data_IF_653886366293
#
_entry.id   IF_653886366293
#
_cell.length_a   1.000
_cell.length_b   1.000
_cell.length_c   1.000
_cell.angle_alpha   90.00
_cell.angle_beta   90.00
_cell.angle_gamma   90.00
#
_symmetry.space_group_name_H-M   'P 1'
#
loop_
_entity.id
_entity.type
_entity.pdbx_description
1 polymer ?
#
# COMPACT_ATOMS: atom_id res chain seq x y z
N UNK A 1 9.59 -9.11 -8.58
CA UNK A 1 8.15 -9.60 -7.65
C UNK A 1 8.07 -9.19 -6.68
N UNK A 2 6.52 -8.34 -6.87
CA UNK A 2 6.73 -7.71 -6.10
C UNK A 2 5.04 -8.33 -4.80
N UNK A 3 4.85 -8.36 -3.91
CA UNK A 3 3.96 -9.04 -3.01
C UNK A 3 3.52 -7.92 -2.51
N UNK A 4 1.62 -8.29 -2.62
CA UNK A 4 0.85 -7.45 -2.17
C UNK A 4 -0.72 -7.84 -1.04
N UNK A 5 -0.79 -6.87 -0.42
CA UNK A 5 -1.74 -7.73 0.92
C UNK A 5 -2.26 -6.95 1.08
N UNK A 6 -3.71 -7.12 0.60
CA UNK A 6 -4.93 -6.56 0.89
C UNK A 6 -6.01 -7.14 1.61
N UNK A 7 -7.22 -6.15 1.74
CA UNK A 7 -8.08 -6.70 2.57
C UNK A 7 -8.74 -6.01 3.83
N UNK A 8 -10.07 -6.22 4.58
CA UNK A 8 -10.66 -5.03 4.83
C UNK A 8 -9.95 -4.58 6.23
N UNK A 9 -10.09 -3.33 6.69
CA UNK A 9 -9.74 -2.77 8.05
C UNK A 9 -9.63 -3.73 8.86
N UNK A 10 -8.65 -4.15 10.05
CA UNK A 10 -8.58 -4.46 11.07
C UNK A 10 -8.14 -6.40 11.01
N UNK A 11 -8.35 -6.55 9.86
CA UNK A 11 -8.11 -8.01 9.60
C UNK A 11 -6.65 -8.54 9.47
N UNK A 12 -5.82 -7.83 9.94
CA UNK A 12 -4.21 -8.20 10.34
C UNK A 12 -3.29 -7.88 9.18
N UNK A 13 -3.34 -7.48 8.39
CA UNK A 13 -2.35 -7.17 7.22
C UNK A 13 -1.52 -6.77 7.27
N UNK A 14 -1.14 -5.39 8.21
CA UNK A 14 0.07 -5.49 9.25
C UNK A 14 0.67 -6.26 10.05
N UNK A 15 0.02 -7.33 10.51
CA UNK A 15 0.76 -8.23 11.19
C UNK A 15 1.39 -9.01 10.48
N UNK A 16 0.86 -9.79 9.41
CA UNK A 16 0.79 -11.23 8.32
C UNK A 16 2.43 -10.24 7.58
N UNK A 17 2.18 -8.49 7.37
CA UNK A 17 3.14 -8.53 6.87
C UNK A 17 4.56 -8.24 7.37
N UNK A 18 4.70 -7.88 9.06
CA UNK A 18 5.73 -7.96 9.59
C UNK A 18 6.10 -9.39 10.14
N UNK A 19 5.36 -10.12 9.87
CA UNK A 19 5.97 -11.44 9.54
C UNK A 19 6.89 -12.45 8.89
N UNK A 20 6.38 -11.90 7.43
CA UNK A 20 6.90 -12.03 6.54
C UNK A 20 8.06 -11.34 6.55
N UNK A 21 8.40 -10.27 7.03
CA UNK A 21 9.67 -9.56 6.92
C UNK A 21 10.73 -10.09 7.41
N UNK A 22 10.32 -11.24 8.24
CA UNK A 22 11.31 -11.33 8.94
C UNK A 22 12.21 -12.72 8.78
N UNK A 23 11.37 -13.61 7.48
CA UNK A 23 11.75 -14.47 6.96
C UNK A 23 12.38 -14.03 5.86
N UNK A 24 11.65 -13.58 5.01
CA UNK A 24 12.15 -12.95 3.33
C UNK A 24 12.60 -11.53 3.23
N UNK A 25 13.56 -10.73 2.86
CA UNK A 25 14.16 -9.67 2.73
C UNK A 25 13.19 -8.88 1.52
N UNK A 26 12.30 -8.29 1.65
CA UNK A 26 11.45 -7.43 1.18
C UNK A 26 11.54 -5.44 1.84
N UNK A 27 11.37 -5.11 0.91
CA UNK A 27 11.03 -3.30 1.42
C UNK A 27 9.26 -3.35 1.62
N UNK A 28 8.44 -3.11 2.79
CA UNK A 28 7.70 -2.46 2.91
C UNK A 28 7.32 -1.28 2.33
N UNK A 29 6.65 -1.38 1.55
CA UNK A 29 5.67 -0.06 0.74
C UNK A 29 3.67 -0.18 1.85
N UNK A 30 3.78 0.57 2.35
CA UNK A 30 2.37 1.05 3.41
C UNK A 30 1.57 2.57 2.42
N UNK A 31 0.40 1.32 2.15
CA UNK A 31 -0.42 2.41 0.89
C UNK A 31 -0.78 3.96 1.43
N UNK A 32 -1.33 3.67 2.70
CA UNK A 32 -1.96 4.26 3.73
C UNK A 32 -0.69 5.53 3.97
N UNK A 33 0.51 4.92 4.80
CA UNK A 33 1.61 5.75 4.83
C UNK A 33 1.83 6.63 4.12
N UNK A 34 1.99 6.36 2.66
CA UNK A 34 2.18 7.53 1.57
C UNK A 34 1.70 8.04 1.14
N UNK A 35 0.02 7.67 1.54
CA UNK A 35 -1.16 9.24 1.40
C UNK A 35 -0.26 9.86 2.28
N UNK A 36 -0.43 9.63 3.57
CA UNK A 36 -0.33 10.70 4.39
C UNK A 36 1.12 11.24 3.89
N UNK A 37 2.25 10.60 3.69
CA UNK A 37 3.26 11.52 3.62
C UNK A 37 3.33 12.41 2.01
N UNK A 38 2.25 11.88 0.71
CA UNK A 38 2.03 12.21 0.05
C UNK A 38 0.90 14.25 -0.24
N UNK A 39 0.70 14.44 0.88
CA UNK A 39 -0.28 15.05 1.09
C UNK A 39 -1.49 15.09 0.09
N UNK A 40 -1.28 13.87 -0.01
CA UNK A 40 -2.79 13.47 -1.03
C UNK A 40 -4.14 13.07 -0.15
N UNK A 41 -3.92 13.34 1.34
CA UNK A 41 -5.08 13.76 2.04
C UNK A 41 -5.88 14.89 2.06
N UNK A 42 -6.97 14.71 1.95
CA UNK A 42 -8.02 15.66 2.22
C UNK A 42 -8.94 15.23 3.36
N UNK A 43 -9.20 16.47 4.55
CA UNK A 43 -9.41 16.19 5.69
C UNK A 43 -10.78 16.57 5.29
N UNK A 44 -12.15 15.22 5.42
CA UNK A 44 -13.45 15.69 4.93
C UNK A 44 -13.90 15.31 6.38
N UNK A 45 -14.62 15.82 7.59
CA UNK A 45 -15.40 15.71 8.71
C UNK A 45 -14.11 14.33 9.66
N UNK A 46 -14.68 13.49 9.64
CA UNK A 46 -13.70 12.67 10.28
C UNK A 46 -13.44 11.89 9.76
N UNK A 47 -13.32 11.87 8.24
CA UNK A 47 -12.43 11.01 7.64
C UNK A 47 -11.40 11.63 6.87
N UNK A 48 -10.87 11.19 5.89
CA UNK A 48 -9.67 11.30 4.88
C UNK A 48 -9.80 11.21 4.05
N UNK A 49 -10.50 11.62 2.53
CA UNK A 49 -10.10 11.46 1.54
C UNK A 49 -9.18 11.51 1.11
N UNK A 50 -8.57 10.26 0.00
CA UNK A 50 -7.59 10.64 -1.19
C UNK A 50 -8.10 10.05 -2.63
N UNK A 51 -7.24 11.32 -3.44
CA UNK A 51 -7.26 10.89 -4.85
C UNK A 51 -6.61 9.27 -5.34
N UNK A 52 -6.79 8.47 -5.18
CA UNK A 52 -6.84 7.40 -5.55
C UNK A 52 -6.13 7.36 -7.50
N UNK A 53 -5.88 8.23 -8.27
CA UNK A 53 -5.38 8.05 -9.16
C UNK A 53 -4.21 8.69 -9.18
N UNK A 54 -4.08 9.77 -8.55
CA UNK A 54 -2.50 10.48 -7.96
C UNK A 54 -1.70 9.21 -6.65
N UNK A 55 -2.21 9.00 -6.01
CA UNK A 55 -1.65 7.80 -5.43
C UNK A 55 -1.18 6.52 -5.98
N UNK A 56 -2.10 6.31 -7.16
CA UNK A 56 -1.76 5.11 -8.16
C UNK A 56 -0.18 4.78 -9.01
N UNK A 57 -0.48 6.58 -9.38
CA UNK A 57 1.15 6.99 -9.67
C UNK A 57 1.88 7.03 -8.74
N UNK A 58 2.08 7.33 -7.99
CA UNK A 58 3.17 7.23 -7.05
C UNK A 58 3.49 5.79 -6.20
N UNK A 59 2.67 5.42 -5.94
CA UNK A 59 2.58 4.03 -5.65
C UNK A 59 3.18 3.23 -6.90
N UNK A 60 3.16 3.26 -8.06
CA UNK A 60 3.48 2.72 -9.34
C UNK A 60 4.96 3.27 -9.49
N UNK A 61 5.72 4.24 -9.18
CA UNK A 61 6.79 4.75 -9.50
C UNK A 61 7.83 4.62 -8.07
N UNK A 62 7.17 4.06 -6.81
CA UNK A 62 7.85 3.48 -5.85
C UNK A 62 8.19 1.52 -5.65
N UNK A 63 7.07 1.27 -6.50
CA UNK A 63 7.43 -0.20 -6.53
C UNK A 63 8.28 -0.77 -7.34
N UNK A 64 9.27 -1.41 -6.89
CA UNK A 64 10.27 -2.18 -6.87
C UNK A 64 10.36 -3.31 -6.99
N UNK A 65 10.86 -4.36 -7.39
CA UNK A 65 10.95 -5.98 -7.34
C UNK A 65 11.68 -5.75 -6.15
N UNK A 66 11.12 -6.72 -5.07
CA UNK A 66 11.17 -7.65 -3.46
C UNK A 66 10.79 -6.51 -2.79
N UNK A 67 9.48 -5.55 -3.14
CA UNK A 67 8.69 -4.65 -2.16
C UNK A 67 7.02 -5.62 -2.35
N UNK A 68 7.14 -5.43 -0.78
CA UNK A 68 5.85 -5.72 -0.12
C UNK A 68 4.65 -4.87 0.38
N UNK A 69 3.74 -4.67 -0.86
CA UNK A 69 2.73 -3.82 -0.57
C UNK A 69 1.84 -3.66 0.71
N UNK A 70 1.21 -2.95 1.23
CA UNK A 70 0.37 -3.55 2.43
C UNK A 70 -0.67 -2.11 2.20
N UNK A 71 -2.43 -3.13 2.26
CA UNK A 71 -3.58 -1.69 2.37
C UNK A 71 -4.47 -2.05 1.70
N UNK A 72 -5.78 -1.44 2.52
CA UNK A 72 -6.74 -1.58 2.02
C UNK A 72 -7.47 -0.93 0.60
N UNK A 73 -6.53 -0.12 -0.11
CA UNK A 73 -6.73 0.50 -0.73
C UNK A 73 -5.69 -0.03 -2.74
N UNK A 74 -4.99 -1.48 -2.01
CA UNK A 74 -4.37 -2.07 -2.93
C UNK A 74 -5.04 -2.25 -4.04
N UNK A 75 -6.34 -2.84 -4.54
CA UNK A 75 -6.66 -2.99 -5.39
C UNK A 75 -6.90 -1.95 -6.42
N UNK A 76 -6.82 -0.93 -5.71
CA UNK A 76 -7.25 0.45 -6.34
C UNK A 76 -6.09 1.69 -7.33
N UNK A 77 -5.23 0.99 -6.26
CA UNK A 77 -4.03 2.19 -6.78
C UNK A 77 -3.06 0.78 -7.23
N UNK A 78 -2.56 -0.19 -7.33
CA UNK A 78 -1.44 -1.18 -8.18
C UNK A 78 -2.37 -1.77 -9.35
N UNK A 79 -1.80 -1.81 -10.35
CA UNK A 79 -1.76 -2.23 -11.53
C UNK A 79 -1.45 -3.68 -10.88
N UNK A 80 -2.32 -4.03 -11.86
CA UNK A 80 -2.21 -6.02 -11.76
C UNK A 80 -0.83 -6.92 -12.41
N UNK A 81 -0.66 -6.03 -13.50
CA UNK A 81 0.78 -6.17 -14.07
C UNK A 81 2.15 -6.16 -13.33
N UNK A 82 1.69 -5.78 -12.17
CA UNK A 82 3.15 -5.31 -11.36
C UNK A 82 2.91 -6.08 -9.88
N UNK A 83 1.78 -7.40 -9.88
CA UNK A 83 1.15 -7.99 -8.57
C UNK A 83 1.69 -9.20 -9.13
N UNK A 84 2.31 -10.22 -8.41
CA UNK A 84 2.24 -11.35 -8.56
C UNK A 84 1.65 -12.15 -7.23
#
# INVERSE_FOLDING_TARGET
MSIIITGNPGVGKHTVCKEILKHLRYSVLDINSVAKESGLLEANGDTNDVDVEKLADIIGQKISDSSLVVGHLAPYVVCPEKAD
#
